data_IF_006096254824
#
_entry.id   IF_006096254824
#
_cell.length_a   1.000
_cell.length_b   1.000
_cell.length_c   1.000
_cell.angle_alpha   90.00
_cell.angle_beta   90.00
_cell.angle_gamma   90.00
#
_symmetry.space_group_name_H-M   'P 1'
#
loop_
_entity.id
_entity.type
_entity.pdbx_description
1 polymer ?
#
# COMPACT_ATOMS: atom_id res chain seq x y z
N UNK A 1 38.01 59.87 -30.42
CA UNK A 1 37.05 60.02 -29.63
C UNK A 1 36.00 60.13 -30.53
N UNK A 2 34.72 59.11 -30.48
CA UNK A 2 34.52 58.28 -29.06
C UNK A 2 33.95 57.20 -29.97
N UNK A 3 34.29 55.75 -29.63
CA UNK A 3 33.43 53.99 -29.99
C UNK A 3 32.94 53.85 -28.83
N UNK A 4 31.82 53.78 -29.04
CA UNK A 4 30.60 53.15 -28.84
C UNK A 4 31.27 51.79 -28.12
N UNK A 5 31.01 51.38 -27.01
CA UNK A 5 31.44 49.79 -26.45
C UNK A 5 30.16 48.93 -26.13
N UNK A 6 29.94 48.24 -27.22
CA UNK A 6 28.59 46.98 -27.61
C UNK A 6 28.72 46.36 -26.27
N UNK A 7 28.00 46.32 -25.68
CA UNK A 7 27.62 45.02 -24.75
C UNK A 7 26.91 43.88 -25.54
N UNK A 8 27.89 42.82 -25.48
CA UNK A 8 27.43 41.35 -26.07
C UNK A 8 26.56 40.81 -24.41
N UNK A 9 25.86 40.88 -24.51
CA UNK A 9 24.62 40.02 -23.85
C UNK A 9 25.55 38.02 -23.69
N UNK A 10 25.72 38.01 -23.16
CA UNK A 10 26.53 36.62 -22.68
C UNK A 10 25.18 35.90 -22.92
N UNK A 11 25.07 34.07 -23.46
CA UNK A 11 23.74 33.81 -22.99
C UNK A 11 24.11 33.25 -22.13
N UNK A 12 23.62 33.06 -21.14
CA UNK A 12 23.73 32.13 -19.86
C UNK A 12 23.48 30.65 -20.47
N UNK A 13 24.35 30.12 -20.77
CA UNK A 13 24.07 28.81 -20.97
C UNK A 13 23.65 28.27 -19.58
N UNK A 14 22.51 27.35 -19.25
CA UNK A 14 21.40 26.71 -18.44
C UNK A 14 22.27 25.70 -18.96
N UNK A 15 23.24 25.58 -17.92
CA UNK A 15 23.68 23.99 -17.76
C UNK A 15 23.25 23.48 -17.64
N UNK A 16 22.86 22.03 -18.33
CA UNK A 16 21.93 20.90 -18.27
C UNK A 16 22.91 19.59 -17.01
N UNK A 17 22.29 20.03 -15.90
CA UNK A 17 23.23 19.19 -15.06
C UNK A 17 22.40 18.13 -15.25
N UNK A 18 23.56 17.06 -15.64
CA UNK A 18 23.79 15.20 -15.96
C UNK A 18 22.68 14.69 -14.32
N UNK A 19 21.78 15.19 -14.09
CA UNK A 19 21.63 13.92 -12.70
C UNK A 19 21.00 12.74 -12.98
N UNK A 20 22.58 12.16 -12.77
CA UNK A 20 22.75 10.59 -12.80
C UNK A 20 21.90 9.87 -11.47
N UNK A 21 21.56 10.60 -10.17
CA UNK A 21 21.17 9.44 -9.26
C UNK A 21 20.15 10.08 -8.58
N UNK A 22 19.31 11.15 -8.69
CA UNK A 22 18.02 11.22 -8.82
C UNK A 22 17.17 11.29 -10.00
N UNK A 23 15.92 10.70 -9.77
CA UNK A 23 14.57 10.89 -10.92
C UNK A 23 14.10 12.12 -10.46
N UNK A 24 13.53 13.09 -11.33
CA UNK A 24 12.70 13.89 -10.76
C UNK A 24 10.95 13.72 -11.71
N UNK A 25 11.42 12.92 -12.93
CA UNK A 25 10.20 12.39 -13.39
C UNK A 25 9.63 11.14 -13.92
N UNK A 26 9.16 10.44 -13.55
CA UNK A 26 8.22 9.01 -13.52
C UNK A 26 8.99 8.39 -15.34
N UNK A 27 10.19 7.71 -15.09
CA UNK A 27 10.30 6.90 -16.19
C UNK A 27 8.73 5.85 -16.79
N UNK A 28 9.09 6.48 -18.17
CA UNK A 28 7.78 5.33 -18.94
C UNK A 28 7.92 3.94 -18.63
N UNK A 29 6.45 3.22 -18.27
CA UNK A 29 6.80 2.02 -18.17
C UNK A 29 6.99 1.77 -16.82
N UNK A 30 7.48 2.77 -16.00
CA UNK A 30 7.45 2.14 -14.41
C UNK A 30 6.36 2.67 -13.38
N UNK A 31 6.07 1.73 -12.62
CA UNK A 31 4.79 1.87 -11.89
C UNK A 31 5.43 2.29 -10.50
N UNK A 32 4.92 3.45 -9.49
CA UNK A 32 4.19 3.32 -8.20
C UNK A 32 4.10 2.54 -7.67
N UNK A 33 4.26 1.85 -6.56
CA UNK A 33 4.11 0.70 -6.20
C UNK A 33 1.96 0.82 -4.81
N UNK A 34 2.27 2.17 -4.80
CA UNK A 34 0.99 3.22 -4.59
C UNK A 34 -0.63 2.67 -5.92
N UNK A 35 0.46 2.50 -7.20
CA UNK A 35 -0.74 2.35 -8.11
C UNK A 35 -1.00 1.10 -8.37
N UNK A 36 -0.13 0.17 -8.03
CA UNK A 36 -0.46 -1.57 -8.11
C UNK A 36 -1.16 -2.21 -7.17
N UNK A 37 -0.86 -1.78 -5.68
CA UNK A 37 -2.07 -2.23 -4.71
C UNK A 37 -2.75 -1.24 -4.68
N UNK A 38 -4.15 -2.07 -4.93
CA UNK A 38 -5.48 -2.07 -4.45
C UNK A 38 -6.01 -1.97 -6.25
N UNK A 39 -5.51 -2.65 -6.79
CA UNK A 39 -5.52 -2.76 -8.18
C UNK A 39 -6.36 -4.26 -8.20
N UNK A 40 -7.31 -4.22 -9.08
CA UNK A 40 -8.20 -5.53 -9.45
C UNK A 40 -7.59 -6.42 -9.82
N UNK A 41 -7.05 -7.68 -9.32
CA UNK A 41 -7.21 -8.50 -10.82
C UNK A 41 -7.98 -10.02 -10.65
N UNK A 42 -8.03 -9.80 -11.99
CA UNK A 42 -8.52 -10.60 -13.02
C UNK A 42 -8.51 -11.94 -13.38
N UNK A 43 -9.01 -13.23 -13.68
CA UNK A 43 -8.66 -14.39 -14.64
C UNK A 43 -8.80 -13.93 -15.77
N UNK A 44 -8.24 -14.52 -16.68
CA UNK A 44 -8.28 -14.86 -18.43
C UNK A 44 -9.97 -14.92 -19.09
N UNK A 45 -11.19 -15.24 -18.44
CA UNK A 45 -12.27 -15.25 -17.84
C UNK A 45 -12.95 -13.69 -17.89
N UNK A 46 -12.84 -12.73 -17.49
CA UNK A 46 -12.57 -11.46 -16.91
C UNK A 46 -13.15 -11.54 -15.68
N UNK A 47 -13.39 -12.45 -15.09
CA UNK A 47 -13.82 -12.69 -13.36
C UNK A 47 -12.90 -12.43 -12.33
N UNK A 48 -13.66 -11.45 -11.25
CA UNK A 48 -12.46 -10.62 -10.47
C UNK A 48 -12.36 -11.88 -9.39
N UNK A 49 -10.63 -12.15 -9.44
CA UNK A 49 -10.38 -12.83 -8.56
C UNK A 49 -10.22 -12.49 -6.45
N UNK A 50 -9.77 -11.06 -6.88
CA UNK A 50 -9.45 -10.27 -5.85
C UNK A 50 -8.41 -9.12 -6.00
N UNK A 51 -7.93 -8.68 -4.87
CA UNK A 51 -7.18 -7.67 -5.03
C UNK A 51 -5.57 -7.30 -4.53
N UNK A 52 -5.03 -6.66 -5.21
CA UNK A 52 -3.75 -6.98 -4.69
C UNK A 52 -3.38 -6.47 -3.45
N UNK A 53 -2.92 -6.74 -2.42
CA UNK A 53 -2.94 -6.29 -1.16
C UNK A 53 -1.10 -5.85 -0.73
N UNK A 54 0.14 -6.26 -0.90
CA UNK A 54 0.90 -6.00 -0.56
C UNK A 54 2.07 -6.52 -1.78
N UNK A 55 3.30 -6.56 -1.50
CA UNK A 55 4.50 -7.10 -2.66
C UNK A 55 5.50 -7.66 -1.81
N UNK A 56 5.88 -8.73 -2.36
CA UNK A 56 7.42 -9.17 -1.70
C UNK A 56 8.97 -9.23 -2.25
N UNK A 57 9.44 -8.11 -1.51
CA UNK A 57 10.85 -8.02 -2.19
C UNK A 57 11.50 -9.23 -1.88
N UNK A 58 12.39 -9.35 -2.50
CA UNK A 58 13.85 -10.29 -2.26
C UNK A 58 15.21 -9.27 -1.81
N UNK A 59 16.01 -9.92 -0.81
CA UNK A 59 17.14 -9.11 -0.70
C UNK A 59 17.84 -8.17 -1.91
N UNK A 60 17.56 -8.61 -2.79
CA UNK A 60 18.21 -7.62 -3.90
C UNK A 60 17.33 -6.25 -4.29
N UNK A 61 15.71 -6.77 -3.68
CA UNK A 61 15.14 -5.35 -4.14
C UNK A 61 13.95 -5.23 -5.11
N UNK A 62 14.25 -6.38 -5.70
CA UNK A 62 13.27 -6.92 -6.73
C UNK A 62 11.79 -7.97 -6.65
N UNK A 63 10.90 -7.32 -6.58
CA UNK A 63 9.53 -8.12 -6.85
C UNK A 63 9.63 -9.70 -7.18
N UNK A 64 9.51 -10.56 -6.17
CA UNK A 64 9.42 -11.83 -6.04
C UNK A 64 8.04 -12.77 -6.44
N UNK A 65 7.21 -12.06 -5.27
CA UNK A 65 5.81 -12.23 -4.72
C UNK A 65 4.82 -10.99 -4.74
N UNK A 66 3.53 -11.29 -5.47
CA UNK A 66 2.36 -10.83 -4.85
C UNK A 66 1.45 -11.50 -3.78
N UNK A 67 1.29 -10.59 -2.93
CA UNK A 67 0.05 -10.68 -1.96
C UNK A 67 -1.38 -9.97 -2.57
N UNK A 68 -2.48 -11.11 -2.83
CA UNK A 68 -3.66 -10.96 -3.54
C UNK A 68 -4.44 -11.33 -1.73
N UNK A 69 -5.25 -10.13 -1.78
CA UNK A 69 -6.46 -10.33 -0.93
C UNK A 69 -7.88 -11.12 -1.16
N UNK A 70 -7.93 -11.93 -1.52
CA UNK A 70 -9.21 -13.11 -2.02
C UNK A 70 -10.71 -13.08 -0.78
N UNK A 71 -11.80 -12.52 -1.32
CA UNK A 71 -12.96 -12.95 -0.57
C UNK A 71 -12.77 -11.51 0.23
N UNK A 72 -14.11 -10.94 1.44
CA UNK A 72 -13.88 -10.44 1.82
C UNK A 72 -14.67 -9.18 1.50
N UNK A 73 -14.95 -7.52 1.88
CA UNK A 73 -14.99 -6.54 1.22
C UNK A 73 -13.98 -5.26 1.58
N UNK A 74 -13.11 -4.74 0.64
CA UNK A 74 -12.39 -3.56 0.93
C UNK A 74 -11.59 -3.63 2.23
N UNK A 75 -10.59 -4.75 2.43
CA UNK A 75 -9.78 -5.29 3.31
C UNK A 75 -9.97 -6.57 4.20
N UNK A 76 -11.73 -5.57 4.45
CA UNK A 76 -12.00 -6.90 5.63
C UNK A 76 -12.92 -7.94 5.72
N UNK A 77 -11.93 -9.29 6.58
CA UNK A 77 -12.27 -10.29 5.87
C UNK A 77 -11.70 -11.27 4.75
N UNK A 78 -10.95 -10.59 3.83
CA UNK A 78 -10.01 -10.85 2.81
C UNK A 78 -9.19 -12.12 4.00
N UNK A 79 -8.58 -12.99 2.91
CA UNK A 79 -7.67 -13.94 2.73
C UNK A 79 -6.51 -13.63 2.08
N UNK A 80 -5.45 -13.61 2.63
CA UNK A 80 -4.42 -13.13 2.20
C UNK A 80 -3.58 -14.22 1.28
N UNK A 81 -3.44 -14.14 -0.14
CA UNK A 81 -2.66 -15.19 -0.41
C UNK A 81 -1.35 -14.64 -1.45
N UNK A 82 -0.39 -15.68 -1.28
CA UNK A 82 1.09 -14.73 -1.91
C UNK A 82 1.42 -15.93 -3.20
N UNK A 83 1.44 -15.36 -4.11
CA UNK A 83 1.76 -15.98 -5.74
C UNK A 83 3.10 -15.33 -6.19
N UNK A 84 3.59 -15.50 -7.35
CA UNK A 84 4.78 -15.27 -7.71
C UNK A 84 4.44 -14.23 -8.51
N UNK A 85 5.21 -13.25 -8.82
CA UNK A 85 5.29 -11.83 -9.62
C UNK A 85 5.33 -12.66 -11.25
N UNK A 86 5.75 -13.31 -11.73
CA UNK A 86 5.75 -13.75 -12.60
C UNK A 86 4.62 -14.21 -13.52
N UNK A 87 3.22 -14.60 -12.59
CA UNK A 87 2.60 -15.24 -13.07
C UNK A 87 1.39 -14.31 -13.16
N UNK A 88 1.95 -12.80 -12.88
CA UNK A 88 0.90 -11.89 -13.01
C UNK A 88 1.40 -10.99 -14.50
N UNK A 89 0.07 -10.95 -15.37
CA UNK A 89 0.09 -9.93 -16.70
C UNK A 89 -0.15 -8.37 -16.39
N UNK A 90 0.26 -7.49 -16.89
CA UNK A 90 -0.10 -6.38 -16.52
C UNK A 90 -0.08 -6.08 -18.36
N UNK A 91 -1.58 -5.91 -18.56
CA UNK A 91 -1.54 -5.03 -19.96
C UNK A 91 -2.71 -3.90 -19.47
N UNK A 92 -3.18 -3.12 -20.51
CA UNK A 92 -3.89 -1.88 -21.20
C UNK A 92 -5.11 -2.57 -21.76
N UNK A 93 -6.25 -1.65 -21.43
CA UNK A 93 -7.35 -2.11 -21.95
C UNK A 93 -7.90 -1.36 -23.08
N UNK A 94 -8.80 -1.29 -23.87
CA UNK A 94 -9.15 -0.26 -25.01
C UNK A 94 -9.21 1.13 -24.35
N UNK A 95 -9.24 1.16 -23.10
CA UNK A 95 -9.36 3.04 -22.46
C UNK A 95 -7.82 3.07 -22.42
N UNK A 96 -6.85 2.24 -22.35
CA UNK A 96 -6.13 2.28 -22.11
C UNK A 96 -5.50 2.41 -20.36
N UNK A 97 -7.10 2.41 -19.95
CA UNK A 97 -6.47 1.67 -18.27
C UNK A 97 -5.94 0.78 -18.34
N UNK A 98 -4.91 0.14 -17.38
CA UNK A 98 -4.18 -0.91 -17.01
C UNK A 98 -4.75 -1.85 -16.11
N UNK A 99 -4.66 -3.28 -16.73
CA UNK A 99 -5.36 -4.43 -15.73
C UNK A 99 -4.71 -5.31 -15.60
N UNK A 100 -4.47 -5.85 -14.38
CA UNK A 100 -3.59 -7.04 -13.91
C UNK A 100 -4.32 -8.25 -14.09
N UNK A 101 -3.93 -9.37 -14.85
CA UNK A 101 -4.55 -10.56 -15.24
C UNK A 101 -3.58 -11.66 -14.09
N UNK A 102 -4.16 -12.76 -13.54
CA UNK A 102 -3.47 -14.47 -13.49
C UNK A 102 -4.51 -15.19 -14.00
N UNK A 103 -3.66 -16.07 -14.42
CA UNK A 103 -4.13 -17.32 -14.96
C UNK A 103 -4.47 -18.59 -14.04
N UNK A 104 -5.03 -17.95 -12.88
CA UNK A 104 -5.39 -18.62 -11.70
C UNK A 104 -6.90 -18.29 -11.80
N UNK A 105 -7.75 -19.18 -10.54
CA UNK A 105 -9.18 -19.12 -10.56
C UNK A 105 -9.41 -18.51 -8.97
N UNK A 106 -10.48 -17.77 -8.43
CA UNK A 106 -10.72 -17.38 -7.03
C UNK A 106 -10.64 -18.93 -6.04
N UNK A 107 -11.62 -19.32 -6.35
CA UNK A 107 -11.44 -20.88 -5.54
C UNK A 107 -10.19 -21.55 -5.64
N UNK A 108 -9.17 -21.86 -6.60
CA UNK A 108 -7.88 -21.68 -6.30
C UNK A 108 -7.56 -20.97 -4.98
N UNK A 109 -7.78 -19.89 -5.27
CA UNK A 109 -6.77 -18.90 -4.18
C UNK A 109 -7.50 -19.27 -2.86
N UNK A 110 -8.91 -19.31 -3.05
CA UNK A 110 -9.14 -19.70 -1.56
C UNK A 110 -9.30 -21.09 -0.83
N UNK A 111 -8.94 -21.86 -1.52
CA UNK A 111 -8.32 -23.13 -1.09
C UNK A 111 -6.52 -23.53 -0.83
N UNK A 112 -5.95 -22.47 -1.20
CA UNK A 112 -4.47 -21.79 -0.90
C UNK A 112 -4.30 -21.67 0.52
N UNK A 113 -2.93 -22.41 0.98
CA UNK A 113 -2.95 -21.56 2.29
C UNK A 113 -2.64 -20.02 2.24
N UNK A 114 -3.03 -19.74 3.89
CA UNK A 114 -2.87 -18.41 3.63
C UNK A 114 -1.81 -17.85 4.06
N UNK A 115 -1.62 -16.67 3.23
CA UNK A 115 0.01 -15.90 3.85
C UNK A 115 0.07 -15.37 5.20
N UNK A 116 0.84 -15.48 5.86
CA UNK A 116 1.32 -14.68 7.01
C UNK A 116 2.80 -14.30 6.95
N UNK A 117 2.65 -12.80 7.34
CA UNK A 117 4.32 -12.14 7.22
C UNK A 117 5.16 -12.52 8.59
N UNK A 118 5.79 -12.80 8.50
CA UNK A 118 6.97 -13.35 9.59
C UNK A 118 7.20 -12.22 10.73
N UNK A 119 7.16 -10.71 9.74
CA UNK A 119 7.07 -9.36 10.57
C UNK A 119 5.80 -9.33 10.44
N UNK A 120 5.04 -8.30 11.98
CA UNK A 120 4.07 -7.86 12.07
C UNK A 120 4.54 -6.11 11.24
N UNK A 121 3.13 -6.42 9.96
CA UNK A 121 3.67 -4.72 9.05
C UNK A 121 3.57 -3.62 9.89
N UNK A 122 3.96 -2.47 9.64
CA UNK A 122 3.56 -1.10 10.68
C UNK A 122 1.80 -1.30 11.17
N UNK A 123 1.43 -1.42 9.95
CA UNK A 123 -0.48 -1.78 10.10
C UNK A 123 -0.67 -2.78 11.23
N UNK A 124 -0.50 -3.62 11.20
CA UNK A 124 -0.39 -4.54 12.53
C UNK A 124 -0.42 -4.09 13.90
N UNK A 125 1.15 -3.48 13.50
CA UNK A 125 1.53 -3.16 15.31
C UNK A 125 0.75 -1.85 15.12
N UNK A 126 0.63 -1.21 14.47
CA UNK A 126 -0.68 -0.23 14.59
C UNK A 126 -1.51 -0.02 15.37
N UNK A 127 -2.31 -1.22 14.73
CA UNK A 127 -3.86 -1.78 14.84
C UNK A 127 -3.86 -2.80 16.35
N UNK A 128 -3.08 -3.32 16.64
CA UNK A 128 -2.40 -3.99 17.81
C UNK A 128 -2.88 -2.97 18.68
N UNK A 129 -1.70 -2.14 18.63
CA UNK A 129 -1.68 -0.71 19.92
C UNK A 129 -3.36 0.03 20.26
N UNK A 130 -3.61 -0.16 18.75
CA UNK A 130 -5.20 0.82 18.61
C UNK A 130 -5.90 0.15 20.11
N UNK A 131 -6.37 -1.47 19.57
CA UNK A 131 -6.74 -2.31 20.28
C UNK A 131 -6.38 -2.74 22.00
N UNK A 132 -5.35 -2.05 22.36
CA UNK A 132 -4.78 -1.79 23.45
C UNK A 132 -5.24 -0.85 24.10
N UNK A 133 -5.14 0.17 23.55
CA UNK A 133 -5.21 1.65 24.27
C UNK A 133 -7.09 1.62 24.14
N UNK A 134 -7.81 1.33 23.49
CA UNK A 134 -9.07 0.97 23.55
C UNK A 134 -9.44 0.32 24.45
N UNK A 135 -9.35 -1.21 24.76
CA UNK A 135 -9.19 -1.95 26.01
C UNK A 135 -8.48 -1.26 27.33
N UNK A 136 -7.47 -0.51 27.71
CA UNK A 136 -7.06 0.27 28.52
C UNK A 136 -7.82 1.59 28.93
N UNK A 137 -8.71 2.07 28.07
CA UNK A 137 -9.63 3.07 27.97
C UNK A 137 -10.82 2.58 28.96
N UNK A 138 -11.13 1.26 28.32
CA UNK A 138 -12.62 1.21 28.82
C UNK A 138 -12.30 0.63 30.26
N UNK A 139 -11.23 -0.49 30.61
CA UNK A 139 -11.13 -0.45 32.06
C UNK A 139 -11.12 0.69 33.01
N UNK A 140 -10.16 1.87 32.54
CA UNK A 140 -10.03 3.21 33.18
C UNK A 140 -11.71 3.64 33.59
N UNK A 141 -12.43 3.55 32.41
CA UNK A 141 -13.52 4.37 32.31
C UNK A 141 -14.25 3.59 33.17
N UNK A 142 -14.35 2.36 33.49
CA UNK A 142 -15.15 1.54 34.30
C UNK A 142 -14.82 1.38 35.63
N UNK A 143 -13.10 1.73 35.86
CA UNK A 143 -13.07 2.08 37.88
C UNK A 143 -13.36 3.22 37.85
N UNK A 144 -13.40 4.42 37.11
CA UNK A 144 -14.19 5.59 37.34
C UNK A 144 -15.05 5.81 37.36
N UNK A 145 -16.18 4.76 36.97
CA UNK A 145 -17.80 4.58 37.21
C UNK A 145 -17.84 3.84 38.56
N UNK A 146 -17.04 3.43 38.59
CA UNK A 146 -17.61 2.44 40.03
C UNK A 146 -17.01 3.29 41.16
N UNK A 147 -15.86 4.05 41.53
CA UNK A 147 -15.53 5.16 41.96
C UNK A 147 -16.38 6.39 42.44
N UNK A 148 -16.95 6.80 41.58
CA UNK A 148 -18.23 7.64 41.23
C UNK A 148 -19.55 7.22 41.83
N UNK A 149 -19.56 6.06 41.46
CA UNK A 149 -21.17 5.09 42.19
C UNK A 149 -21.07 4.33 43.53
N UNK A 150 -19.41 4.44 44.52
CA UNK A 150 -19.00 4.37 45.88
C UNK A 150 -18.73 5.82 46.37
N UNK A 151 -18.58 6.74 46.00
CA UNK A 151 -18.23 8.14 46.26
C UNK A 151 -20.09 8.68 46.73
N UNK A 152 -20.99 8.68 45.51
CA UNK A 152 -22.45 9.43 45.56
C UNK A 152 -22.83 8.10 46.44
N UNK A 153 -22.93 7.13 47.49
CA UNK A 153 -23.13 5.97 48.12
C UNK A 153 -23.05 6.80 49.49
N UNK A 154 -21.67 7.17 49.80
CA UNK A 154 -20.71 7.54 50.93
C UNK A 154 -21.26 8.87 51.03
N UNK A 155 -21.80 10.15 50.12
CA UNK A 155 -21.92 11.10 50.06
C UNK A 155 -24.07 10.94 50.78
N UNK A 156 -24.41 9.73 50.04
CA UNK A 156 -26.03 9.66 50.86
C UNK A 156 -26.31 9.20 52.37
N UNK A 157 -24.93 9.20 53.11
CA UNK A 157 -25.16 8.42 54.69
C UNK A 157 -24.59 9.60 55.45
#
# INVERSE_FOLDING_TARGET
MVAAMLMAIVPLHAQTAKSGDFVSVQPAGQWLAAQFIGQTVTNQAGETIGNIDDLLFDKSGRIVHVVIGVGGFLGIGEKKVAIPYSTLSVTADASGKRVVTAPLSKERLLAAPEFKPTEKTVYMRAREQAGELGEKALEKARDLADKAGKKIEEMKK
#
